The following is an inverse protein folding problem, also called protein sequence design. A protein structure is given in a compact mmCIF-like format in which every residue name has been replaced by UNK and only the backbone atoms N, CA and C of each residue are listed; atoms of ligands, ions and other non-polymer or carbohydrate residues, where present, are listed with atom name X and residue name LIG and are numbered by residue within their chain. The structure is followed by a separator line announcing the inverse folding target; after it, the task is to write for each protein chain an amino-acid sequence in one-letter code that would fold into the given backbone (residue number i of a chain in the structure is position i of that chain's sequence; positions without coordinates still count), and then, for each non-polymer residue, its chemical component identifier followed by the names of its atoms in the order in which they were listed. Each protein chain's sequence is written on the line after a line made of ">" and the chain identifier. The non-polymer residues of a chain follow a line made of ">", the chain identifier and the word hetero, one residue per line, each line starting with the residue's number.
data_IF_770936234274
#
_entry.id   IF_770936234274
#
_cell.length_a   1.000
_cell.length_b   1.000
_cell.length_c   1.000
_cell.angle_alpha   90.00
_cell.angle_beta   90.00
_cell.angle_gamma   90.00
#
_symmetry.space_group_name_H-M   'P 1'
#
loop_
_entity.id
_entity.type
_entity.pdbx_description
1 polymer ?
#
# COMPACT_ATOMS: atom_id res chain seq x y z
N UNK A 1 4.67 29.50 -59.04
CA UNK A 1 3.75 28.49 -58.78
C UNK A 1 4.77 27.26 -58.81
N UNK A 2 4.48 26.78 -57.82
CA UNK A 2 5.79 25.62 -57.34
C UNK A 2 4.80 24.32 -57.02
N UNK A 3 4.52 23.58 -57.82
CA UNK A 3 3.87 22.43 -57.25
C UNK A 3 4.73 21.06 -56.08
N UNK A 4 3.34 20.30 -55.37
CA UNK A 4 4.13 19.04 -55.71
C UNK A 4 3.67 18.67 -53.70
N UNK A 5 2.55 17.98 -53.72
CA UNK A 5 2.14 16.53 -53.43
C UNK A 5 2.82 16.24 -52.21
N UNK A 6 1.72 15.46 -51.22
CA UNK A 6 1.95 14.11 -50.53
C UNK A 6 0.87 13.95 -49.51
N UNK A 7 0.13 13.54 -49.05
CA UNK A 7 -0.24 12.15 -49.71
C UNK A 7 -1.70 11.20 -49.47
N UNK A 8 -2.12 10.94 -50.36
CA UNK A 8 -3.25 10.04 -49.65
C UNK A 8 -2.71 8.60 -48.83
N UNK A 9 -3.76 7.91 -47.90
CA UNK A 9 -3.70 7.09 -47.34
C UNK A 9 -5.24 6.42 -46.76
N UNK A 10 -5.50 5.53 -48.00
CA UNK A 10 -6.98 4.90 -47.50
C UNK A 10 -6.58 3.74 -46.80
N UNK A 11 -7.27 3.30 -46.05
CA UNK A 11 -8.06 2.10 -45.71
C UNK A 11 -6.99 0.82 -45.80
N UNK A 12 -6.60 0.15 -44.51
CA UNK A 12 -7.09 -1.20 -44.35
C UNK A 12 -6.77 -2.05 -42.86
N UNK A 13 -8.02 -2.32 -42.59
CA UNK A 13 -8.23 -2.86 -40.72
C UNK A 13 -8.74 -4.20 -41.20
N UNK A 14 -7.82 -4.95 -40.68
CA UNK A 14 -8.14 -6.45 -41.30
C UNK A 14 -8.97 -7.17 -39.83
N UNK A 15 -9.94 -7.60 -40.07
CA UNK A 15 -10.95 -8.40 -39.49
C UNK A 15 -10.30 -9.87 -39.12
N UNK A 16 -10.30 -10.18 -37.96
CA UNK A 16 -9.95 -11.68 -36.54
C UNK A 16 -10.80 -11.69 -36.04
N UNK A 17 -11.87 -12.31 -36.53
CA UNK A 17 -12.17 -13.64 -36.12
C UNK A 17 -11.39 -14.43 -34.70
N UNK A 18 -12.06 -14.68 -33.69
CA UNK A 18 -11.85 -15.31 -32.80
C UNK A 18 -13.54 -16.33 -32.95
N UNK A 19 -13.01 -17.79 -33.20
CA UNK A 19 -13.91 -18.98 -33.52
C UNK A 19 -14.29 -18.98 -32.13
N UNK A 20 -15.88 -18.82 -31.98
CA UNK A 20 -16.64 -19.51 -30.85
C UNK A 20 -16.79 -20.89 -30.98
N UNK A 21 -16.30 -21.75 -30.35
CA UNK A 21 -16.54 -22.93 -30.83
C UNK A 21 -16.08 -23.58 -29.44
N UNK A 22 -17.00 -24.03 -27.78
CA UNK A 22 -16.37 -25.19 -27.21
C UNK A 22 -18.03 -24.78 -26.12
N UNK A 23 -18.89 -25.20 -27.27
CA UNK A 23 -20.46 -26.09 -26.17
C UNK A 23 -19.61 -27.56 -26.42
N UNK A 24 -20.55 -28.17 -25.24
CA UNK A 24 -20.47 -29.57 -24.82
C UNK A 24 -18.95 -30.38 -24.27
N UNK A 25 -19.35 -30.55 -22.94
CA UNK A 25 -18.45 -31.65 -21.94
C UNK A 25 -19.18 -31.11 -20.41
N UNK A 26 -20.90 -31.46 -20.43
CA UNK A 26 -21.21 -31.76 -19.09
C UNK A 26 -21.81 -33.40 -19.53
N UNK A 27 -21.78 -33.82 -18.37
CA UNK A 27 -22.31 -35.02 -18.17
C UNK A 27 -20.62 -36.17 -18.21
N UNK A 28 -20.35 -36.53 -17.22
CA UNK A 28 -19.85 -38.05 -16.68
C UNK A 28 -18.91 -37.72 -15.22
N UNK A 29 -19.70 -38.00 -14.28
CA UNK A 29 -19.25 -38.75 -13.15
C UNK A 29 -20.69 -39.26 -12.55
N UNK A 30 -21.03 -39.97 -13.14
CA UNK A 30 -22.21 -41.14 -12.42
C UNK A 30 -21.57 -41.52 -11.21
N UNK A 31 -22.57 -41.25 -10.04
CA UNK A 31 -22.96 -42.15 -8.99
C UNK A 31 -22.18 -43.22 -8.76
N UNK A 32 -21.64 -43.09 -7.91
CA UNK A 32 -20.43 -44.53 -7.22
C UNK A 32 -21.25 -44.78 -6.01
N UNK A 33 -21.16 -46.35 -6.06
CA UNK A 33 -22.14 -47.05 -5.65
C UNK A 33 -22.55 -47.19 -4.52
N UNK A 34 -23.76 -47.77 -4.32
CA UNK A 34 -24.07 -48.25 -2.59
C UNK A 34 -23.89 -49.40 -3.04
N UNK A 35 -23.09 -49.53 -1.94
CA UNK A 35 -23.25 -50.31 -0.92
C UNK A 35 -23.68 -50.79 0.43
N UNK A 36 -24.22 -51.81 0.64
CA UNK A 36 -25.53 -51.75 1.98
C UNK A 36 -24.71 -52.02 3.72
N UNK A 37 -25.40 -51.40 4.38
CA UNK A 37 -25.55 -51.58 6.09
C UNK A 37 -25.26 -53.28 6.43
N UNK A 38 -23.79 -53.25 7.08
CA UNK A 38 -23.58 -54.14 7.71
C UNK A 38 -23.41 -53.67 9.10
N UNK A 39 -24.15 -54.01 10.36
CA UNK A 39 -24.18 -53.78 11.73
C UNK A 39 -23.27 -55.34 12.34
N UNK A 40 -22.40 -54.65 12.63
CA UNK A 40 -21.64 -56.07 14.17
C UNK A 40 -20.25 -56.37 14.08
N UNK A 41 -19.38 -55.38 14.75
CA UNK A 41 -18.32 -55.28 15.40
C UNK A 41 -17.97 -54.71 16.76
N UNK A 42 -18.85 -55.18 17.49
CA UNK A 42 -18.73 -54.57 19.03
C UNK A 42 -17.20 -55.63 19.28
N UNK A 43 -16.08 -54.56 19.50
CA UNK A 43 -15.33 -54.78 21.05
C UNK A 43 -14.01 -53.54 20.89
N UNK A 44 -13.75 -53.48 21.98
CA UNK A 44 -12.68 -52.20 22.10
C UNK A 44 -12.95 -51.04 23.26
N UNK A 45 -13.13 -51.10 24.35
CA UNK A 45 -13.28 -49.88 24.88
C UNK A 45 -11.95 -48.89 24.57
N UNK A 46 -12.58 -47.34 24.15
CA UNK A 46 -11.37 -46.13 24.75
C UNK A 46 -11.64 -44.85 24.51
N UNK A 47 -12.07 -44.67 26.52
CA UNK A 47 -12.17 -43.80 26.76
C UNK A 47 -11.95 -42.13 26.04
N UNK A 48 -12.84 -41.48 25.63
CA UNK A 48 -12.70 -40.14 24.68
C UNK A 48 -13.34 -39.29 26.10
N UNK A 49 -12.20 -38.68 26.47
CA UNK A 49 -12.97 -37.92 27.70
C UNK A 49 -13.12 -36.27 26.99
N UNK A 50 -13.65 -35.54 27.09
CA UNK A 50 -14.31 -34.07 27.11
C UNK A 50 -13.13 -33.72 27.13
N UNK A 51 -12.94 -32.56 25.77
CA UNK A 51 -12.53 -31.50 25.35
C UNK A 51 -13.74 -30.55 24.91
N UNK A 52 -14.39 -29.49 25.43
CA UNK A 52 -14.88 -28.84 24.45
C UNK A 52 -13.88 -27.76 23.51
N UNK A 53 -13.72 -28.28 22.01
CA UNK A 53 -13.28 -26.86 21.39
C UNK A 53 -13.64 -26.02 21.41
N UNK A 54 -13.24 -25.39 22.40
CA UNK A 54 -13.17 -23.92 22.61
C UNK A 54 -12.06 -22.62 21.94
N UNK A 55 -11.71 -23.10 20.55
CA UNK A 55 -10.95 -22.29 19.93
C UNK A 55 -11.32 -20.95 19.93
N UNK A 56 -11.97 -20.37 20.96
CA UNK A 56 -12.37 -18.72 20.34
C UNK A 56 -11.39 -18.47 19.42
N UNK A 57 -10.81 -17.87 18.57
CA UNK A 57 -10.11 -17.11 18.24
C UNK A 57 -8.87 -15.94 19.13
N UNK A 58 -7.77 -16.42 19.75
CA UNK A 58 -7.14 -15.38 20.17
C UNK A 58 -6.94 -14.09 19.04
N UNK A 59 -7.56 -12.96 19.37
CA UNK A 59 -7.27 -11.52 18.27
C UNK A 59 -5.61 -11.88 18.13
N UNK A 60 -5.05 -11.98 16.68
CA UNK A 60 -3.99 -12.05 16.37
C UNK A 60 -3.15 -10.33 16.97
N UNK A 61 -2.19 -10.97 18.22
CA UNK A 61 -1.48 -9.67 18.46
C UNK A 61 -0.70 -9.06 17.52
N UNK A 62 -1.31 -7.47 17.09
CA UNK A 62 -0.49 -6.79 16.47
C UNK A 62 0.54 -7.30 16.45
N UNK A 63 1.69 -7.06 15.10
CA UNK A 63 3.35 -7.25 15.12
C UNK A 63 3.41 -6.29 15.80
N UNK A 64 4.41 -6.75 16.65
CA UNK A 64 5.45 -5.90 17.42
C UNK A 64 6.33 -4.90 16.93
N UNK A 65 6.21 -3.81 17.07
CA UNK A 65 7.12 -2.93 16.11
C UNK A 65 8.27 -2.72 16.86
N UNK A 66 9.41 -3.56 15.95
CA UNK A 66 10.75 -3.17 16.71
C UNK A 66 11.22 -1.63 17.15
N UNK A 67 12.01 -1.59 18.53
CA UNK A 67 12.04 -0.71 18.75
C UNK A 67 13.06 0.34 17.76
N UNK A 68 13.75 -0.02 17.28
CA UNK A 68 14.67 0.52 16.01
C UNK A 68 13.82 1.19 15.35
N UNK A 69 12.59 1.46 15.30
CA UNK A 69 11.63 2.03 14.50
C UNK A 69 11.21 3.44 15.08
N UNK A 70 11.30 4.42 14.40
CA UNK A 70 10.68 5.33 15.34
C UNK A 70 9.15 5.95 14.75
N UNK A 71 8.01 6.23 15.91
CA UNK A 71 7.51 6.45 15.68
C UNK A 71 6.85 7.86 15.89
N UNK A 72 6.37 8.32 14.97
CA UNK A 72 6.24 9.80 14.07
C UNK A 72 3.98 9.65 14.36
N UNK A 73 3.99 11.15 14.50
CA UNK A 73 2.13 11.67 13.71
C UNK A 73 2.19 12.99 14.66
N UNK A 74 0.62 13.23 13.70
CA UNK A 74 0.50 15.05 14.24
C UNK A 74 0.00 14.83 15.44
N UNK A 75 0.61 16.19 16.49
CA UNK A 75 -0.37 16.78 17.68
C UNK A 75 0.29 14.97 18.80
N UNK A 76 1.28 14.67 18.94
CA UNK A 76 1.90 13.98 19.57
C UNK A 76 1.40 12.67 19.59
N UNK A 77 0.69 12.37 18.70
CA UNK A 77 -0.30 11.23 18.31
C UNK A 77 1.13 10.08 17.32
N UNK A 78 1.24 9.15 17.98
CA UNK A 78 2.54 8.64 17.32
C UNK A 78 1.95 7.21 16.73
N UNK A 79 0.99 7.69 15.78
CA UNK A 79 0.01 6.65 15.39
C UNK A 79 0.63 5.69 13.57
N UNK A 80 1.86 6.49 13.46
CA UNK A 80 2.73 5.87 12.36
C UNK A 80 3.97 5.46 12.63
N UNK A 81 4.73 4.71 11.62
CA UNK A 81 6.17 4.31 11.81
C UNK A 81 6.75 5.18 10.95
N UNK A 82 7.73 5.77 10.74
CA UNK A 82 8.73 6.05 10.18
C UNK A 82 9.53 5.56 9.45
N UNK A 83 9.37 5.51 8.00
CA UNK A 83 10.47 4.77 6.95
C UNK A 83 11.55 5.78 6.67
N UNK A 84 12.74 5.75 6.63
CA UNK A 84 13.97 5.64 6.39
C UNK A 84 14.65 4.46 5.49
N UNK A 85 15.94 5.36 4.45
CA UNK A 85 16.62 4.05 4.06
C UNK A 85 17.65 3.38 4.57
N UNK A 86 18.05 3.69 6.04
CA UNK A 86 18.64 3.57 7.30
C UNK A 86 18.29 2.08 8.04
N UNK A 87 16.76 1.95 8.26
CA UNK A 87 15.84 1.24 8.60
C UNK A 87 15.43 0.35 8.00
N UNK A 88 15.76 0.49 6.93
CA UNK A 88 14.96 -0.37 5.65
C UNK A 88 14.38 -1.50 6.08
N UNK A 89 15.13 -2.56 5.97
CA UNK A 89 15.15 -4.13 6.25
C UNK A 89 14.32 -3.83 7.49
N UNK A 90 14.55 -3.59 8.55
CA UNK A 90 13.55 -3.86 10.01
C UNK A 90 12.38 -3.07 9.60
N UNK A 91 11.87 -1.76 8.83
CA UNK A 91 10.69 -1.65 8.40
C UNK A 91 10.37 -2.55 7.95
N UNK A 92 10.70 -3.11 6.74
CA UNK A 92 10.26 -4.06 5.79
C UNK A 92 9.56 -5.49 6.36
N UNK A 93 10.49 -5.76 6.89
CA UNK A 93 10.18 -6.78 7.78
C UNK A 93 9.33 -6.87 8.82
N UNK A 94 8.79 -5.56 9.40
CA UNK A 94 7.93 -5.29 10.08
C UNK A 94 6.54 -4.93 9.14
N UNK A 95 6.47 -4.32 7.94
CA UNK A 95 5.59 -4.27 7.73
C UNK A 95 4.62 -5.06 6.72
N UNK A 96 5.77 -5.92 6.30
CA UNK A 96 5.10 -7.32 5.56
C UNK A 96 4.43 -8.18 6.83
N UNK A 97 4.37 -8.31 7.95
CA UNK A 97 4.19 -8.64 8.84
C UNK A 97 2.67 -8.05 9.44
N UNK A 98 2.45 -6.63 8.58
CA UNK A 98 0.98 -5.98 8.66
C UNK A 98 -0.37 -6.34 7.93
N UNK A 99 -1.26 -6.10 8.15
CA UNK A 99 -2.31 -6.47 7.13
C UNK A 99 -2.21 -5.67 5.85
N UNK A 100 -1.59 -4.72 5.84
CA UNK A 100 -1.52 -4.27 4.30
C UNK A 100 -0.46 -4.78 3.52
N UNK A 101 0.08 -5.43 4.10
CA UNK A 101 2.12 -5.25 3.98
C UNK A 101 2.09 -6.88 3.51
N UNK A 102 1.01 -7.51 3.82
CA UNK A 102 0.65 -8.79 3.90
C UNK A 102 0.79 -9.24 2.72
N UNK A 103 -0.56 -8.64 1.88
CA UNK A 103 -1.52 -8.72 0.86
C UNK A 103 -0.82 -7.85 -0.13
N UNK A 104 0.36 -6.96 -0.16
CA UNK A 104 1.18 -6.78 -0.98
C UNK A 104 2.45 -7.06 -1.67
N UNK A 105 2.26 -6.92 -3.08
CA UNK A 105 3.09 -7.90 -3.66
C UNK A 105 4.23 -6.99 -3.70
N UNK A 106 4.20 -5.91 -3.68
CA UNK A 106 5.55 -4.94 -4.66
C UNK A 106 6.14 -3.73 -2.93
N UNK A 107 7.33 -3.37 -2.90
CA UNK A 107 7.96 -2.36 -2.24
C UNK A 107 7.41 -1.15 -2.18
N UNK A 108 6.58 -0.94 -1.39
CA UNK A 108 5.86 0.87 -1.98
C UNK A 108 6.95 1.85 -1.33
N UNK A 109 7.97 1.83 -0.45
CA UNK A 109 8.74 2.01 0.18
C UNK A 109 10.25 2.62 -0.59
N UNK A 110 9.76 2.30 -1.64
CA UNK A 110 11.21 2.99 -2.80
C UNK A 110 11.83 4.43 -2.68
N UNK A 111 13.24 3.94 -2.34
CA UNK A 111 13.80 5.90 -2.09
C UNK A 111 14.09 6.30 -2.98
N UNK A 112 14.22 5.64 -4.58
CA UNK A 112 14.34 6.31 -5.55
C UNK A 112 13.22 6.95 -6.15
N UNK A 113 12.77 8.36 -6.01
CA UNK A 113 11.52 9.30 -6.39
C UNK A 113 12.47 10.40 -7.11
N UNK A 114 11.55 10.42 -8.70
CA UNK A 114 11.87 11.31 -9.33
C UNK A 114 11.38 12.80 -8.97
N UNK A 115 10.53 13.11 -8.45
CA UNK A 115 9.55 13.90 -8.48
C UNK A 115 10.31 15.27 -6.75
N UNK A 116 10.94 16.24 -7.09
CA UNK A 116 11.82 16.99 -5.98
C UNK A 116 10.44 17.27 -4.76
N UNK A 117 9.10 17.39 -4.99
CA UNK A 117 8.50 17.26 -3.64
C UNK A 117 8.56 15.97 -2.75
N UNK A 118 9.27 14.96 -3.05
CA UNK A 118 9.67 13.63 -1.85
C UNK A 118 10.13 14.27 -1.04
N UNK A 119 11.59 15.88 -1.28
CA UNK A 119 11.93 16.45 -0.21
C UNK A 119 11.31 17.18 1.22
N UNK A 120 10.33 17.44 0.45
CA UNK A 120 9.21 17.92 1.59
C UNK A 120 8.36 16.66 2.44
N UNK A 121 8.34 15.37 2.58
CA UNK A 121 7.95 14.45 2.72
C UNK A 121 8.57 13.42 3.42
N UNK A 122 8.31 12.46 4.49
CA UNK A 122 8.10 11.49 5.22
C UNK A 122 7.41 10.29 4.36
N UNK A 123 8.60 9.19 3.92
CA UNK A 123 7.29 7.99 4.17
C UNK A 123 6.78 7.39 5.83
N UNK A 124 5.94 7.14 5.14
CA UNK A 124 5.20 6.37 6.75
C UNK A 124 4.25 5.53 6.84
N UNK A 125 3.87 4.66 7.52
CA UNK A 125 2.93 3.38 7.49
C UNK A 125 2.39 3.43 8.36
N UNK A 126 0.94 3.16 9.28
CA UNK A 126 -0.14 3.48 10.03
C UNK A 126 0.45 2.48 10.75
N UNK A 127 0.32 2.26 12.35
CA UNK A 127 0.44 1.09 12.89
C UNK A 127 -0.69 0.18 12.95
N UNK A 128 -2.00 0.82 12.65
CA UNK A 128 -2.81 -0.42 13.05
C UNK A 128 -3.14 -1.42 11.76
N UNK A 129 -2.55 -0.87 10.33
CA UNK A 129 -2.95 -2.07 9.42
C UNK A 129 -2.11 -1.86 8.57
N UNK A 130 -0.62 -1.33 8.32
CA UNK A 130 0.26 -0.91 7.75
C UNK A 130 -0.20 -0.38 6.26
N UNK A 131 -1.29 0.43 6.88
CA UNK A 131 -1.38 1.48 5.59
C UNK A 131 -0.20 2.27 4.62
N UNK A 132 -0.03 2.23 3.62
CA UNK A 132 1.08 3.49 3.40
C UNK A 132 0.80 4.66 2.90
N UNK A 133 1.51 6.03 4.06
CA UNK A 133 1.03 6.89 3.91
C UNK A 133 2.32 7.83 3.37
N UNK A 134 2.18 9.50 3.67
CA UNK A 134 3.10 10.19 3.10
C UNK A 134 2.89 11.20 4.88
N UNK A 135 4.08 12.27 5.03
CA UNK A 135 3.96 13.34 6.14
C UNK A 135 4.81 13.92 5.83
N UNK A 136 3.85 15.28 6.03
CA UNK A 136 4.89 16.43 5.61
C UNK A 136 5.62 16.76 6.49
N UNK A 137 7.04 17.22 6.08
CA UNK A 137 7.98 17.39 7.23
C UNK A 137 7.70 18.83 8.37
N UNK A 138 6.92 19.62 7.56
CA UNK A 138 6.78 20.77 8.00
C UNK A 138 5.54 20.89 8.78
N UNK A 139 4.80 20.39 8.43
CA UNK A 139 3.54 20.48 9.21
C UNK A 139 2.34 19.24 9.41
N UNK A 140 3.66 18.03 9.76
CA UNK A 140 2.75 16.65 10.15
C UNK A 140 1.66 16.49 9.39
N UNK A 141 1.09 17.14 8.51
CA UNK A 141 0.04 16.46 7.73
C UNK A 141 0.27 15.40 6.92
N UNK A 142 -0.76 14.24 7.26
CA UNK A 142 -0.77 12.82 6.43
C UNK A 142 -1.72 12.99 5.41
N UNK A 143 -0.76 12.08 4.06
CA UNK A 143 -1.67 12.08 2.53
C UNK A 143 -1.45 11.02 2.32
N UNK A 144 -2.27 10.26 1.66
CA UNK A 144 -1.94 9.17 0.62
C UNK A 144 -0.81 9.10 0.30
N UNK A 145 -0.30 7.64 0.05
CA UNK A 145 1.04 7.54 -0.70
C UNK A 145 0.98 7.76 -2.25
N UNK A 146 1.81 8.36 -3.19
CA UNK A 146 1.69 8.54 -4.11
C UNK A 146 1.39 6.94 -5.10
N UNK A 147 2.17 5.81 -4.36
CA UNK A 147 2.00 4.77 -5.19
C UNK A 147 0.99 3.69 -4.65
N UNK A 148 -0.08 4.50 -3.53
CA UNK A 148 -0.95 3.28 -3.22
C UNK A 148 -2.12 4.23 -4.41
N UNK A 149 -2.41 2.95 -4.97
CA UNK A 149 -3.96 3.09 -5.90
C UNK A 149 -3.61 4.19 -7.60
N UNK A 150 -1.97 4.35 -7.36
CA UNK A 150 -1.34 5.00 -8.49
C UNK A 150 -1.75 6.42 -8.50
N UNK A 151 -2.25 6.95 -7.14
CA UNK A 151 -2.68 8.58 -7.60
C UNK A 151 -1.23 9.51 -7.74
N UNK A 152 -0.30 9.47 -8.23
CA UNK A 152 0.88 10.14 -8.25
C UNK A 152 1.32 11.31 -7.10
N UNK A 153 1.96 12.00 -7.61
CA UNK A 153 2.54 13.31 -6.63
C UNK A 153 1.74 14.78 -6.69
N UNK A 154 0.89 14.89 -7.25
CA UNK A 154 -0.05 15.75 -7.18
C UNK A 154 -0.90 16.01 -6.08
N UNK A 155 -1.67 15.43 -5.05
CA UNK A 155 -1.87 15.95 -3.91
C UNK A 155 -0.66 16.34 -2.98
N UNK A 156 0.81 16.09 -3.07
CA UNK A 156 1.70 16.37 -2.44
C UNK A 156 2.00 17.54 -2.70
N UNK A 157 2.23 17.66 -4.17
CA UNK A 157 2.69 18.93 -4.77
C UNK A 157 1.90 19.98 -4.57
N UNK A 158 0.20 19.86 -4.55
CA UNK A 158 -0.38 20.88 -4.16
C UNK A 158 -0.47 21.52 -2.30
N UNK A 159 -0.09 20.30 -1.77
CA UNK A 159 -0.91 20.50 -0.10
C UNK A 159 0.75 21.12 0.14
N UNK A 160 1.64 21.27 -0.62
CA UNK A 160 3.38 21.85 -0.67
C UNK A 160 3.48 23.10 -1.05
N UNK A 161 3.03 23.38 -1.68
CA UNK A 161 2.78 24.63 -2.83
C UNK A 161 1.42 25.41 -2.31
N UNK A 162 0.90 24.92 -1.85
CA UNK A 162 -0.47 25.85 -1.63
C UNK A 162 -1.44 25.47 -0.71
N UNK A 163 -0.97 25.06 -0.03
CA UNK A 163 -1.01 24.71 1.72
C UNK A 163 -1.12 26.18 2.50
N UNK A 164 -1.88 27.13 2.93
CA UNK A 164 -1.84 27.85 3.81
C UNK A 164 -1.06 27.55 5.22
N UNK A 165 -1.55 26.28 5.98
CA UNK A 165 -1.71 25.64 6.93
C UNK A 165 -0.25 25.33 6.75
N UNK A 166 0.73 24.49 6.01
CA UNK A 166 1.83 23.95 5.37
C UNK A 166 2.69 25.61 5.65
N UNK A 167 2.29 27.02 4.64
CA UNK A 167 3.17 27.54 4.97
C UNK A 167 3.72 28.30 6.02
N UNK A 168 2.74 28.35 6.77
CA UNK A 168 2.37 29.08 8.41
C UNK A 168 3.51 28.66 9.02
N UNK A 169 3.40 27.44 9.00
CA UNK A 169 4.17 26.31 9.97
C UNK A 169 5.96 25.84 9.37
N UNK A 170 6.30 26.85 8.11
CA UNK A 170 7.50 26.47 7.78
C UNK A 170 8.21 27.65 8.09
N UNK A 171 9.41 26.87 8.83
CA UNK A 171 10.45 27.80 9.22
C UNK A 171 10.63 29.19 8.33
N UNK A 172 10.15 30.73 8.94
CA UNK A 172 10.32 31.39 7.58
C UNK A 172 11.75 32.21 7.66
N UNK A 173 12.39 31.55 6.77
CA UNK A 173 13.94 31.54 5.94
C UNK A 173 13.94 33.23 6.50
N UNK A 174 14.30 33.52 7.69
CA UNK A 174 14.59 35.23 7.32
C UNK A 174 15.91 35.20 6.70
N UNK A 175 15.52 35.77 5.36
CA UNK A 175 16.54 36.35 4.01
C UNK A 175 17.63 37.06 5.12
N UNK A 176 18.50 36.71 5.35
CA UNK A 176 19.65 37.93 5.56
C UNK A 176 20.08 38.87 5.31
N UNK A 177 19.71 38.96 3.87
CA UNK A 177 19.68 40.05 2.56
C UNK A 177 18.78 41.13 3.68
N UNK A 178 18.00 40.84 4.06
CA UNK A 178 16.74 41.83 4.55
C UNK A 178 16.70 42.67 6.10
N UNK A 179 18.10 41.90 7.06
CA UNK A 179 18.33 42.23 7.88
C UNK A 179 19.44 43.08 8.13
N UNK A 180 20.09 43.11 7.00
CA UNK A 180 21.17 43.86 6.68
C UNK A 180 21.15 45.52 6.01
N UNK A 181 19.83 45.51 5.29
CA UNK A 181 19.32 46.80 4.67
C UNK A 181 18.31 47.96 5.94
N UNK A 182 18.02 47.22 6.79
CA UNK A 182 17.45 47.93 8.17
C UNK A 182 17.96 48.44 9.07
N UNK A 183 19.16 48.21 9.30
CA UNK A 183 20.19 48.32 10.86
C UNK A 183 21.29 49.79 10.42
N UNK A 184 21.02 50.57 9.13
CA UNK A 184 21.64 52.12 8.99
C UNK A 184 20.44 53.20 9.34
N UNK A 185 20.85 53.70 10.24
CA UNK A 185 20.00 54.54 10.78
C UNK A 185 20.89 55.23 11.77
#
# INVERSE_FOLDING_TARGET
>A
MSQSQDSQFSDNYPSSIFEENTVDNLTFLSSDDLQPFNPNTLYGQHTSSSTPNVGFARPALPPTIPETLEHVGPRKKKTYVLWTEMVNDDFVAWWLKTEYGSQTKRNIFESKHQAECWEHFHQVATIQDGSPKVMCKTCDHILSHPADRHRGTSSMNKHYSQGVNCRKLAPRSQDIRRLIHNGVS
#
